data_IF_850662286580
#
_entry.id   IF_850662286580
#
_cell.length_a   1.000
_cell.length_b   1.000
_cell.length_c   1.000
_cell.angle_alpha   90.00
_cell.angle_beta   90.00
_cell.angle_gamma   90.00
#
_symmetry.space_group_name_H-M   'P 1'
#
loop_
_entity.id
_entity.type
_entity.pdbx_description
1 polymer ?
#
# COMPACT_ATOMS: atom_id res chain seq x y z
N UNK A 1 18.38 -7.90 -18.06
CA UNK A 1 18.40 -9.42 -17.59
C UNK A 1 18.05 -9.17 -16.06
N UNK A 2 17.80 -8.08 -15.49
CA UNK A 2 16.57 -8.38 -14.54
C UNK A 2 15.73 -7.86 -14.38
N UNK A 3 14.69 -7.64 -15.86
CA UNK A 3 13.79 -6.75 -15.82
C UNK A 3 12.83 -8.16 -15.91
N UNK A 4 13.70 -9.42 -16.41
CA UNK A 4 12.66 -10.38 -17.10
C UNK A 4 12.78 -11.80 -15.71
N UNK A 5 12.88 -11.63 -14.51
CA UNK A 5 12.58 -12.60 -13.30
C UNK A 5 11.56 -12.38 -12.98
N UNK A 6 11.01 -13.20 -12.07
CA UNK A 6 9.68 -13.38 -11.95
C UNK A 6 9.16 -12.63 -10.67
N UNK A 7 10.02 -12.41 -10.44
CA UNK A 7 9.47 -10.99 -9.36
C UNK A 7 9.21 -9.62 -9.64
N UNK A 8 10.25 -9.40 -10.98
CA UNK A 8 10.09 -8.15 -11.26
C UNK A 8 8.26 -8.42 -12.19
N UNK A 9 8.09 -9.41 -12.71
CA UNK A 9 6.56 -9.58 -13.16
C UNK A 9 5.71 -9.15 -11.98
N UNK A 10 5.61 -9.77 -10.68
CA UNK A 10 5.22 -9.72 -9.53
C UNK A 10 5.04 -8.33 -9.14
N UNK A 11 5.91 -7.29 -9.41
CA UNK A 11 6.12 -6.12 -8.87
C UNK A 11 5.46 -5.45 -9.50
N UNK A 12 5.20 -5.28 -11.34
CA UNK A 12 4.51 -4.81 -12.04
C UNK A 12 2.74 -5.59 -11.62
N UNK A 13 2.36 -6.57 -11.16
CA UNK A 13 0.93 -7.32 -11.41
C UNK A 13 0.77 -6.25 -10.15
N UNK A 14 1.56 -6.35 -8.62
CA UNK A 14 1.21 -5.32 -7.42
C UNK A 14 0.84 -4.14 -7.74
N UNK A 15 1.95 -3.19 -8.66
CA UNK A 15 1.10 -1.79 -9.05
C UNK A 15 0.33 -2.08 -9.63
N UNK A 16 -0.08 -2.57 -10.94
CA UNK A 16 -1.50 -2.95 -11.36
C UNK A 16 -2.54 -2.99 -10.24
N UNK A 17 -2.65 -3.95 -9.51
CA UNK A 17 -3.40 -4.36 -8.35
C UNK A 17 -4.15 -2.97 -7.87
N UNK A 18 -2.77 -2.24 -7.06
CA UNK A 18 -3.07 -0.98 -6.73
C UNK A 18 -3.77 0.09 -7.05
N UNK A 19 -3.15 -0.01 -8.94
CA UNK A 19 -4.08 0.99 -9.66
C UNK A 19 -5.30 0.26 -9.67
N UNK A 20 -6.07 -0.79 -9.67
CA UNK A 20 -7.83 -1.20 -9.81
C UNK A 20 -8.52 -0.85 -8.15
N UNK A 21 -7.68 -1.20 -7.52
CA UNK A 21 -7.97 -0.83 -6.09
C UNK A 21 -8.10 0.68 -5.73
N UNK A 22 -7.38 1.60 -6.28
CA UNK A 22 -7.75 2.99 -6.65
C UNK A 22 -8.96 3.38 -7.08
N UNK A 23 -9.15 3.05 -8.39
CA UNK A 23 -10.48 3.21 -9.44
C UNK A 23 -11.82 2.46 -8.53
N UNK A 24 -11.27 0.95 -8.44
CA UNK A 24 -12.56 0.76 -7.27
C UNK A 24 -13.35 1.48 -6.69
N UNK A 25 -12.38 1.88 -5.33
CA UNK A 25 -12.43 2.95 -4.64
C UNK A 25 -13.50 4.49 -5.37
N UNK A 26 -12.68 4.56 -5.96
CA UNK A 26 -13.12 6.07 -6.81
C UNK A 26 -14.72 6.08 -7.14
N UNK A 27 -14.85 4.81 -7.61
CA UNK A 27 -16.23 4.16 -8.38
C UNK A 27 -16.99 4.17 -7.10
N UNK A 28 -16.74 4.07 -5.75
CA UNK A 28 -18.04 3.55 -4.47
C UNK A 28 -18.04 4.77 -4.08
N UNK A 29 -17.33 5.74 -4.27
CA UNK A 29 -16.92 7.22 -3.18
C UNK A 29 -17.32 8.47 -4.68
N UNK A 30 -17.53 9.51 -4.07
CA UNK A 30 -17.71 10.62 -4.89
C UNK A 30 -16.64 11.80 -4.65
N UNK A 31 -16.15 11.41 -3.59
CA UNK A 31 -15.04 12.65 -3.13
C UNK A 31 -13.96 11.02 -2.21
N UNK A 32 -13.44 9.96 -3.10
CA UNK A 32 -12.50 9.11 -2.23
C UNK A 32 -11.04 9.73 -1.12
N UNK A 33 -10.97 9.04 -0.34
CA UNK A 33 -9.82 9.48 0.64
C UNK A 33 -8.88 8.12 0.09
N UNK A 34 -7.59 8.18 -0.14
CA UNK A 34 -6.59 7.12 0.02
C UNK A 34 -5.47 7.53 0.30
N UNK A 35 -4.85 6.55 1.13
CA UNK A 35 -2.65 6.76 1.87
C UNK A 35 -2.68 5.39 1.07
N UNK A 36 -1.44 5.81 0.95
CA UNK A 36 -0.13 4.95 0.61
C UNK A 36 0.84 4.92 1.61
N UNK A 37 1.03 4.10 2.47
CA UNK A 37 2.27 3.92 3.33
C UNK A 37 3.70 3.06 2.78
N UNK A 38 4.60 4.17 2.97
CA UNK A 38 5.16 3.64 1.71
C UNK A 38 5.09 3.53 0.59
N UNK A 39 5.28 4.73 0.29
CA UNK A 39 4.50 5.23 -0.88
C UNK A 39 5.95 4.86 -2.10
N UNK A 40 6.68 5.03 -1.61
CA UNK A 40 7.89 5.35 -2.58
C UNK A 40 7.58 5.97 -4.08
N UNK A 41 7.36 6.07 -5.36
CA UNK A 41 7.68 6.92 -6.16
C UNK A 41 6.05 6.74 -6.14
N UNK A 42 5.37 5.94 -6.30
CA UNK A 42 3.38 6.10 -6.02
C UNK A 42 3.28 5.84 -7.62
N UNK A 43 3.54 4.93 -8.27
CA UNK A 43 4.03 5.32 -9.87
C UNK A 43 2.31 4.50 -10.19
N UNK A 44 1.45 3.62 -9.53
CA UNK A 44 -0.13 3.59 -9.81
C UNK A 44 -0.75 4.82 -9.55
N UNK A 45 -0.02 5.75 -9.07
CA UNK A 45 -1.56 6.89 -9.11
C UNK A 45 -0.51 7.73 -10.02
N UNK A 46 0.71 8.47 -10.19
CA UNK A 46 1.16 8.70 -11.64
C UNK A 46 0.56 8.20 -12.92
N UNK A 47 0.60 6.60 -12.78
CA UNK A 47 -0.18 6.21 -14.18
C UNK A 47 -1.41 6.72 -14.30
N UNK A 48 -2.08 6.39 -13.39
CA UNK A 48 -3.77 6.72 -13.31
C UNK A 48 -4.05 7.98 -13.99
N UNK A 49 -3.38 9.32 -13.35
CA UNK A 49 -3.38 10.77 -14.05
C UNK A 49 -2.93 10.61 -15.35
N UNK A 50 -1.73 10.09 -15.71
CA UNK A 50 -1.59 9.83 -17.56
C UNK A 50 -2.42 9.93 -18.52
N UNK A 51 -2.55 8.54 -17.10
CA UNK A 51 -3.82 7.54 -18.43
C UNK A 51 -5.39 8.36 -18.60
N UNK A 52 -5.56 9.49 -17.75
CA UNK A 52 -6.44 10.33 -17.56
C UNK A 52 -7.63 9.51 -16.80
N UNK A 53 -7.44 8.51 -15.95
CA UNK A 53 -8.72 8.01 -15.23
C UNK A 53 -9.12 8.47 -13.80
N UNK A 54 -8.28 9.92 -13.15
CA UNK A 54 -8.82 9.98 -12.13
C UNK A 54 -10.23 11.11 -12.29
N UNK A 55 -11.34 10.53 -12.70
CA UNK A 55 -12.19 11.16 -13.19
C UNK A 55 -13.23 11.96 -12.47
N UNK A 56 -12.87 11.65 -10.70
CA UNK A 56 -13.79 12.18 -9.67
C UNK A 56 -13.19 12.66 -8.79
N UNK A 57 -13.35 13.57 -7.92
CA UNK A 57 -12.46 14.01 -6.67
C UNK A 57 -11.76 13.18 -5.91
N UNK A 58 -10.37 13.19 -5.74
CA UNK A 58 -9.44 12.05 -4.55
C UNK A 58 -8.90 13.11 -3.74
N UNK A 59 -8.56 12.51 -2.75
CA UNK A 59 -7.57 12.86 -1.70
C UNK A 59 -6.82 11.69 -1.42
N UNK A 60 -5.49 12.20 -2.20
CA UNK A 60 -4.33 11.03 -1.94
C UNK A 60 -3.21 11.24 -0.98
N UNK A 61 -3.14 10.78 -0.31
CA UNK A 61 -1.71 10.77 0.89
C UNK A 61 -0.80 10.04 0.98
N UNK A 62 1.01 10.02 0.41
CA UNK A 62 1.18 9.70 0.27
C UNK A 62 2.27 9.70 1.42
N UNK A 63 3.19 8.78 1.88
CA UNK A 63 3.87 8.91 3.74
C UNK A 63 5.19 7.69 3.23
N UNK A 64 6.20 8.74 3.28
CA UNK A 64 7.11 7.58 3.38
C UNK A 64 8.40 8.18 4.29
N UNK A 65 9.31 7.39 4.21
CA UNK A 65 10.47 8.14 5.07
C UNK A 65 11.61 8.46 4.77
N UNK A 66 11.36 8.03 2.70
CA UNK A 66 12.31 8.18 2.39
C UNK A 66 12.26 10.32 1.26
N UNK A 67 12.52 10.63 1.50
CA UNK A 67 12.03 11.78 0.91
C UNK A 67 12.46 12.06 -0.56
N UNK A 68 13.40 11.71 -1.05
CA UNK A 68 13.73 11.53 -2.10
C UNK A 68 12.46 10.81 -3.10
N UNK A 69 11.76 9.63 -2.47
CA UNK A 69 10.90 8.90 -3.21
C UNK A 69 9.70 10.33 -3.26
N UNK A 70 9.41 10.69 -2.10
CA UNK A 70 8.75 11.88 -2.34
C UNK A 70 8.70 13.11 -3.49
N UNK A 71 9.73 13.76 -3.83
CA UNK A 71 10.31 14.69 -4.09
C UNK A 71 10.01 14.06 -5.61
N UNK A 72 10.58 12.67 -6.19
CA UNK A 72 10.25 11.99 -7.43
C UNK A 72 8.80 12.61 -7.77
N UNK A 73 7.61 12.11 -6.59
CA UNK A 73 6.17 11.83 -6.88
C UNK A 73 5.77 13.28 -7.45
N UNK A 74 6.97 14.82 -6.81
CA UNK A 74 6.27 15.99 -6.70
C UNK A 74 6.74 16.33 -8.43
N UNK A 75 8.40 15.60 -8.39
CA UNK A 75 8.86 16.27 -9.75
C UNK A 75 7.74 15.28 -10.95
N UNK A 76 7.17 14.51 -10.80
CA UNK A 76 6.40 13.51 -11.86
C UNK A 76 5.19 14.38 -11.91
N UNK A 77 4.46 15.15 -10.44
CA UNK A 77 3.12 15.34 -10.66
C UNK A 77 3.19 16.65 -11.43
N UNK A 78 4.48 17.66 -11.26
CA UNK A 78 4.63 18.44 -12.53
C UNK A 78 4.95 18.96 -13.68
N UNK A 79 5.23 17.28 -14.20
CA UNK A 79 5.02 16.86 -15.42
C UNK A 79 3.66 16.49 -15.98
N UNK A 80 2.59 16.56 -15.57
CA UNK A 80 1.12 15.99 -15.73
C UNK A 80 0.78 17.62 -15.96
N UNK A 81 -0.45 17.39 -16.98
CA UNK A 81 -1.48 18.42 -17.37
C UNK A 81 -2.12 18.97 -16.24
N UNK A 82 -2.37 19.85 -15.91
CA UNK A 82 -2.98 20.60 -14.72
C UNK A 82 -4.74 20.31 -14.85
N UNK A 83 -4.97 19.83 -16.36
CA UNK A 83 -6.53 19.46 -16.64
C UNK A 83 -6.40 17.80 -15.85
N UNK A 84 -5.70 17.16 -16.14
CA UNK A 84 -5.48 15.62 -15.65
C UNK A 84 -5.41 15.33 -14.05
N UNK A 85 -5.14 16.82 -13.12
CA UNK A 85 -4.78 16.88 -11.82
C UNK A 85 -5.70 17.70 -11.27
N UNK A 86 -7.20 17.98 -12.15
CA UNK A 86 -7.88 19.06 -11.43
C UNK A 86 -9.17 18.27 -10.31
N UNK A 87 -8.81 17.21 -10.33
CA UNK A 87 -9.99 16.59 -9.11
C UNK A 87 -9.05 16.08 -8.41
N UNK A 88 -7.46 16.06 -8.06
CA UNK A 88 -6.78 15.11 -7.32
C UNK A 88 -6.38 16.66 -6.25
N UNK A 89 -6.18 16.33 -4.80
CA UNK A 89 -5.85 16.59 -3.86
C UNK A 89 -4.96 16.11 -3.57
N UNK A 90 -3.32 16.38 -3.55
CA UNK A 90 -2.28 15.20 -2.92
C UNK A 90 -1.45 15.93 -1.90
N UNK A 91 -0.97 15.10 -0.55
CA UNK A 91 -0.33 15.39 0.54
C UNK A 91 0.65 14.27 0.25
N UNK A 92 2.21 15.10 0.44
CA UNK A 92 3.36 14.57 0.68
C UNK A 92 3.72 14.56 2.37
N UNK A 93 3.76 13.30 2.92
CA UNK A 93 4.51 13.43 4.72
C UNK A 93 5.24 12.75 4.48
N UNK A 94 6.74 13.61 4.69
CA UNK A 94 7.63 12.79 5.24
C UNK A 94 7.73 12.36 6.98
N UNK A 95 7.57 10.88 7.04
CA UNK A 95 7.40 10.57 8.20
C UNK A 95 8.19 8.94 8.05
N UNK A 96 8.28 8.43 9.41
CA UNK A 96 8.67 7.24 9.87
C UNK A 96 7.30 6.67 9.98
N UNK A 97 6.59 5.34 9.40
CA UNK A 97 5.03 4.87 9.65
C UNK A 97 4.94 4.23 10.79
N UNK A 98 6.08 3.87 11.63
CA UNK A 98 6.57 3.24 12.77
C UNK A 98 5.35 3.96 13.78
N UNK A 99 6.20 5.66 13.86
CA UNK A 99 5.74 7.07 14.32
C UNK A 99 4.15 6.59 14.43
N UNK A 100 3.12 6.04 13.58
CA UNK A 100 1.68 6.10 14.00
C UNK A 100 1.26 5.32 15.01
N UNK A 101 2.21 4.61 15.96
CA UNK A 101 2.10 3.73 16.91
C UNK A 101 1.68 4.21 18.33
N UNK A 102 2.86 5.82 17.78
CA UNK A 102 2.78 6.79 18.48
C UNK A 102 2.58 8.04 18.84
N UNK A 103 1.96 8.36 17.77
CA UNK A 103 1.61 10.29 17.64
C UNK A 103 0.23 10.36 16.77
N UNK A 104 -0.51 10.80 18.23
CA UNK A 104 -1.70 10.97 17.69
C UNK A 104 -2.50 11.63 16.78
N UNK A 105 -1.55 12.89 16.24
CA UNK A 105 -1.57 14.00 15.45
C UNK A 105 -1.25 13.33 14.39
N UNK A 106 -0.01 12.63 13.91
CA UNK A 106 -0.14 11.83 12.93
C UNK A 106 -0.94 11.55 12.43
N UNK A 107 -1.96 10.37 13.29
CA UNK A 107 -3.26 9.60 13.02
C UNK A 107 -4.17 10.13 12.49
N UNK A 108 -4.12 11.68 13.39
CA UNK A 108 -5.86 12.68 13.12
C UNK A 108 -5.34 12.88 11.44
N UNK A 109 -4.42 12.88 10.94
CA UNK A 109 -4.24 13.53 9.50
C UNK A 109 -4.59 12.44 8.21
N UNK A 110 -4.58 11.22 8.86
CA UNK A 110 -5.55 9.61 7.95
C UNK A 110 -6.30 9.00 8.45
N UNK A 111 -7.52 9.89 9.41
CA UNK A 111 -8.67 9.57 9.81
C UNK A 111 -9.17 9.79 8.08
N UNK A 112 -10.39 8.61 8.59
CA UNK A 112 -11.74 8.24 7.76
C UNK A 112 -11.01 8.18 5.72
N UNK A 113 -9.80 7.80 6.46
CA UNK A 113 -9.90 6.73 4.51
C UNK A 113 -10.71 5.60 3.86
N UNK A 114 -10.97 5.78 3.12
CA UNK A 114 -11.94 4.92 2.37
C UNK A 114 -10.82 3.48 1.85
N UNK A 115 -9.54 3.89 1.73
CA UNK A 115 -8.20 2.93 1.29
C UNK A 115 -7.26 2.95 2.04
N UNK A 116 -6.51 2.15 2.57
CA UNK A 116 -5.19 2.30 3.00
C UNK A 116 -4.57 1.16 2.52
N UNK A 117 -3.47 1.79 2.13
CA UNK A 117 -2.44 0.57 1.69
C UNK A 117 -0.68 0.42 1.96
N UNK A 118 -0.34 -0.74 1.82
CA UNK A 118 1.25 -0.95 2.20
C UNK A 118 1.62 -1.50 1.19
N UNK A 119 2.65 -0.82 0.14
CA UNK A 119 2.86 -1.97 -1.33
C UNK A 119 4.27 -1.95 -0.86
N UNK A 120 4.51 -3.69 -0.05
CA UNK A 120 5.51 -3.60 -0.07
C UNK A 120 6.84 -3.32 1.37
N UNK A 121 5.97 -2.44 2.01
CA UNK A 121 6.47 -1.74 3.69
C UNK A 121 6.70 -2.62 4.66
N UNK A 122 5.60 -4.07 4.96
CA UNK A 122 5.54 -4.84 5.68
C UNK A 122 7.05 -5.80 5.57
N UNK A 123 7.28 -5.51 4.01
CA UNK A 123 8.61 -6.55 4.01
C UNK A 123 9.78 -6.60 4.70
N UNK A 124 9.74 -5.65 5.86
CA UNK A 124 10.83 -4.31 6.31
C UNK A 124 10.26 -4.71 8.02
N UNK A 125 9.08 -5.07 8.47
CA UNK A 125 8.61 -4.69 9.48
C UNK A 125 8.92 -6.46 10.25
N UNK A 126 9.07 -6.66 11.72
CA UNK A 126 9.26 -7.56 12.42
C UNK A 126 7.41 -7.57 13.03
N UNK A 127 7.14 -8.92 13.45
CA UNK A 127 6.07 -9.41 13.49
C UNK A 127 5.15 -8.64 14.54
N UNK A 128 5.78 -8.02 15.66
CA UNK A 128 5.25 -7.47 16.98
C UNK A 128 5.10 -6.05 16.08
N UNK A 129 6.22 -5.41 15.46
CA UNK A 129 6.03 -4.37 14.78
C UNK A 129 4.80 -3.64 13.36
N UNK A 130 4.64 -5.22 12.82
CA UNK A 130 3.91 -5.15 11.90
C UNK A 130 2.48 -5.18 12.63
N UNK A 131 1.94 -6.03 13.35
CA UNK A 131 0.75 -6.69 14.23
C UNK A 131 0.43 -5.11 14.87
N UNK A 132 1.06 -4.21 15.57
CA UNK A 132 0.26 -3.07 16.18
C UNK A 132 0.41 -1.77 14.93
N UNK A 133 1.10 -1.98 14.03
CA UNK A 133 0.99 -0.84 12.98
C UNK A 133 -0.52 -1.22 12.08
N UNK A 134 -0.87 -2.54 11.48
CA UNK A 134 -2.18 -3.20 11.16
C UNK A 134 -3.04 -2.46 12.47
N UNK A 135 -3.27 -2.95 13.22
CA UNK A 135 -4.29 -2.17 14.67
C UNK A 135 -4.91 -0.86 14.39
N UNK A 136 -3.53 -0.03 14.26
CA UNK A 136 -3.17 1.46 13.75
C UNK A 136 -3.80 1.64 12.18
N UNK A 137 -3.40 0.87 11.53
CA UNK A 137 -3.83 1.32 10.05
C UNK A 137 -5.30 1.38 9.72
N UNK A 138 -5.88 -0.29 10.68
CA UNK A 138 -7.01 -0.40 10.47
C UNK A 138 -8.28 0.64 11.51
N UNK A 139 -7.59 1.53 12.76
CA UNK A 139 -8.46 2.36 13.13
C UNK A 139 -8.44 3.41 12.49
N UNK A 140 -7.77 3.95 11.48
CA UNK A 140 -7.73 4.98 10.48
C UNK A 140 -8.76 4.71 8.99
N UNK A 141 -9.43 3.40 9.09
CA UNK A 141 -9.98 3.67 7.99
C UNK A 141 -11.53 4.29 8.55
N UNK A 142 -12.56 4.71 7.62
CA UNK A 142 -13.57 4.83 7.12
C UNK A 142 -14.76 4.03 7.67
N UNK A 143 -15.90 3.98 8.20
CA UNK A 143 -16.85 2.68 7.58
C UNK A 143 -16.62 2.54 6.53
N UNK A 144 -16.91 0.67 6.41
CA UNK A 144 -17.02 0.36 4.56
C UNK A 144 -15.51 0.70 4.12
N UNK A 145 -14.14 0.69 4.70
CA UNK A 145 -12.96 1.47 4.15
C UNK A 145 -12.35 0.09 4.27
N UNK A 146 -11.28 -0.25 3.26
CA UNK A 146 -10.74 -0.82 3.35
C UNK A 146 -9.03 -0.99 3.58
N UNK A 147 -8.59 -2.31 4.39
CA UNK A 147 -6.91 -1.89 4.43
C UNK A 147 -6.12 -3.13 3.73
N UNK A 148 -5.50 -2.35 2.56
CA UNK A 148 -4.54 -3.72 1.99
C UNK A 148 -2.86 -3.40 2.48
N UNK A 149 -2.40 -4.87 2.71
CA UNK A 149 -1.18 -5.20 3.32
C UNK A 149 -0.36 -6.21 2.07
N UNK A 150 0.38 -5.79 1.76
CA UNK A 150 1.23 -6.76 0.75
C UNK A 150 2.57 -7.15 1.34
N UNK A 151 2.97 -8.22 1.51
CA UNK A 151 4.37 -8.64 2.36
C UNK A 151 4.81 -9.93 0.85
N UNK A 152 5.81 -10.17 0.53
CA UNK A 152 6.60 -11.29 0.50
C UNK A 152 6.25 -12.34 1.25
N UNK A 153 6.06 -13.31 0.21
CA UNK A 153 5.38 -14.76 0.57
C UNK A 153 6.91 -15.55 0.83
N UNK A 154 6.35 -16.49 1.77
CA UNK A 154 7.69 -17.68 2.08
C UNK A 154 7.38 -18.56 1.05
N UNK A 155 6.68 -19.28 0.23
CA UNK A 155 6.87 -20.11 -0.73
C UNK A 155 7.55 -19.59 -2.01
N UNK A 156 7.62 -17.91 -2.34
CA UNK A 156 8.40 -17.84 -3.44
C UNK A 156 9.92 -17.46 -3.14
N UNK A 157 10.51 -17.79 -1.72
CA UNK A 157 11.62 -17.25 -1.33
C UNK A 157 12.92 -17.84 -2.28
N UNK A 158 12.64 -18.87 -3.38
CA UNK A 158 13.78 -19.17 -4.17
C UNK A 158 14.97 -18.32 -4.67
N UNK A 159 14.32 -17.29 -5.13
CA UNK A 159 14.91 -15.97 -5.69
C UNK A 159 15.78 -15.63 -4.84
N UNK A 160 15.35 -15.46 -3.08
CA UNK A 160 16.00 -15.01 -1.97
C UNK A 160 17.29 -14.48 -2.45
N UNK A 161 18.21 -15.78 -2.59
CA UNK A 161 19.50 -15.52 -2.96
C UNK A 161 20.46 -14.68 -3.24
N UNK A 162 19.51 -14.70 -4.93
CA UNK A 162 19.73 -13.58 -5.53
C UNK A 162 19.72 -11.83 -4.97
N UNK A 163 18.46 -11.83 -4.84
CA UNK A 163 18.15 -10.39 -4.19
C UNK A 163 19.23 -9.78 -2.85
N UNK A 164 19.39 -11.09 -1.99
CA UNK A 164 20.03 -10.40 -0.60
C UNK A 164 21.69 -10.16 -1.33
N UNK A 165 22.25 -11.29 -2.42
CA UNK A 165 23.65 -11.13 -2.51
C UNK A 165 23.71 -10.26 -3.22
N UNK A 166 23.27 -10.30 -4.97
CA UNK A 166 23.49 -9.17 -5.78
C UNK A 166 22.38 -7.63 -5.38
N UNK A 167 21.73 -7.33 -4.23
CA UNK A 167 21.14 -6.56 -4.16
C UNK A 167 20.79 -6.10 -3.54
N UNK A 168 21.43 -6.97 -2.25
CA UNK A 168 21.23 -5.62 -1.04
C UNK A 168 19.85 -5.60 -0.49
N UNK A 169 19.13 -6.38 -1.06
CA UNK A 169 17.86 -6.22 -0.72
C UNK A 169 17.23 -7.23 0.08
N UNK A 170 16.91 -7.09 1.51
CA UNK A 170 16.68 -8.27 2.87
C UNK A 170 15.58 -8.00 3.03
N UNK A 171 14.41 -9.12 2.79
CA UNK A 171 13.06 -8.69 3.22
C UNK A 171 12.48 -9.69 3.95
N UNK A 172 11.62 -9.71 5.19
CA UNK A 172 11.19 -10.34 5.97
C UNK A 172 10.12 -10.68 4.99
N UNK A 173 10.23 -12.17 4.60
CA UNK A 173 8.95 -12.79 4.05
C UNK A 173 7.98 -13.28 5.13
N UNK A 174 6.73 -13.66 4.81
CA UNK A 174 5.86 -14.06 5.88
C UNK A 174 4.72 -14.87 5.20
N UNK A 175 4.10 -16.15 6.00
CA UNK A 175 2.90 -16.98 5.70
C UNK A 175 2.10 -16.34 5.89
N UNK A 176 0.86 -16.91 5.17
CA UNK A 176 -0.83 -16.46 5.60
C UNK A 176 -0.80 -16.47 6.82
N UNK A 177 -0.33 -17.11 7.79
CA UNK A 177 -0.55 -17.81 9.01
C UNK A 177 0.32 -16.33 9.75
N UNK A 178 1.14 -16.21 9.46
CA UNK A 178 1.61 -15.01 9.82
C UNK A 178 0.99 -13.60 9.74
N UNK A 179 0.65 -13.75 8.59
CA UNK A 179 -0.07 -12.27 8.28
C UNK A 179 -1.84 -12.35 8.69
N UNK A 180 -2.12 -13.50 8.93
CA UNK A 180 -3.33 -13.23 9.66
C UNK A 180 -3.08 -13.55 11.49
N UNK A 181 -1.85 -13.62 11.92
CA UNK A 181 -1.90 -13.11 13.20
C UNK A 181 -1.38 -11.63 13.50
N UNK A 182 -1.50 -10.86 12.19
CA UNK A 182 -1.62 -9.07 12.38
C UNK A 182 -2.89 -9.14 13.16
N UNK A 183 -3.93 -9.86 12.65
CA UNK A 183 -5.22 -9.27 12.85
C UNK A 183 -5.81 -9.31 14.17
N UNK A 184 -5.31 -10.31 15.09
CA UNK A 184 -5.99 -10.55 15.65
C UNK A 184 -5.92 -10.19 17.13
N UNK A 185 -5.34 -8.75 17.05
CA UNK A 185 -5.43 -7.68 17.90
C UNK A 185 -6.00 -6.30 17.47
N UNK A 186 -6.78 -6.63 16.50
CA UNK A 186 -7.97 -5.80 16.19
C UNK A 186 -9.44 -6.00 16.91
N UNK A 187 -9.89 -5.24 17.84
CA UNK A 187 -10.76 -5.21 18.12
C UNK A 187 -12.09 -5.68 17.56
N UNK A 188 -12.94 -6.74 17.49
CA UNK A 188 -14.52 -6.25 16.57
C UNK A 188 -14.14 -6.65 15.33
N UNK A 189 -13.12 -7.07 14.88
CA UNK A 189 -12.93 -7.49 13.53
C UNK A 189 -13.88 -9.07 13.52
N UNK A 190 -14.36 -8.96 12.10
CA UNK A 190 -15.18 -10.37 11.55
C UNK A 190 -14.03 -11.34 10.53
N UNK A 191 -14.03 -12.79 10.77
CA UNK A 191 -13.32 -13.08 10.02
C UNK A 191 -13.60 -12.96 8.40
N UNK A 192 -14.82 -12.70 8.47
CA UNK A 192 -15.60 -12.31 7.23
C UNK A 192 -15.53 -11.46 6.09
N UNK A 193 -14.54 -10.22 7.10
CA UNK A 193 -13.68 -8.92 6.73
C UNK A 193 -12.49 -9.43 6.09
N UNK A 194 -11.55 -10.95 6.16
CA UNK A 194 -10.58 -10.93 6.13
C UNK A 194 -10.42 -11.65 5.31
N UNK A 195 -9.52 -11.24 3.97
CA UNK A 195 -9.41 -12.02 3.07
C UNK A 195 -7.92 -12.23 2.27
N UNK A 196 -7.47 -13.33 1.09
CA UNK A 196 -6.35 -12.84 0.95
C UNK A 196 -6.69 -12.62 -0.76
N UNK A 197 -5.91 -11.90 -1.29
CA UNK A 197 -5.92 -11.64 -2.84
C UNK A 197 -5.53 -13.26 -3.54
N UNK A 198 -6.19 -13.87 -4.42
CA UNK A 198 -5.15 -14.81 -5.28
C UNK A 198 -5.33 -14.52 -6.64
N UNK A 199 -4.10 -14.26 -7.14
CA UNK A 199 -3.51 -14.53 -8.72
C UNK A 199 -3.34 -15.55 -9.13
N UNK A 200 -3.75 -15.83 -10.38
CA UNK A 200 -3.99 -16.90 -11.15
C UNK A 200 -2.96 -17.67 -11.59
N UNK A 201 -1.80 -16.65 -12.02
CA UNK A 201 -0.18 -17.24 -12.52
C UNK A 201 0.62 -16.98 -11.54
N UNK A 202 0.87 -17.68 -10.05
CA UNK A 202 1.71 -17.34 -9.20
C UNK A 202 1.70 -15.77 -8.75
N UNK A 203 1.87 -15.36 -7.78
CA UNK A 203 2.28 -13.79 -7.35
C UNK A 203 3.51 -14.39 -6.20
N UNK A 204 4.58 -13.68 -6.17
CA UNK A 204 5.80 -13.76 -5.16
C UNK A 204 4.74 -12.88 -3.97
N UNK A 205 4.19 -12.13 -3.70
CA UNK A 205 3.43 -11.33 -2.79
C UNK A 205 2.13 -12.15 -2.24
N UNK A 206 1.92 -11.96 -1.22
CA UNK A 206 0.24 -11.90 -0.17
C UNK A 206 -0.20 -10.52 -0.32
N UNK A 207 -1.32 -10.73 -0.33
CA UNK A 207 -1.91 -9.36 -0.21
C UNK A 207 -3.23 -9.45 0.75
N UNK A 208 -2.76 -9.20 2.10
CA UNK A 208 -3.61 -9.38 2.70
C UNK A 208 -4.93 -8.09 3.04
N UNK A 209 -5.90 -8.37 3.01
CA UNK A 209 -7.15 -7.39 2.77
C UNK A 209 -7.99 -7.79 3.84
N UNK A 210 -8.76 -6.20 4.41
CA UNK A 210 -9.03 -6.13 5.86
C UNK A 210 -10.24 -4.90 5.81
N UNK A 211 -11.40 -5.27 5.65
CA UNK A 211 -12.74 -4.48 5.29
C UNK A 211 -13.15 -3.83 7.10
N UNK A 212 -13.28 -3.11 6.82
CA UNK A 212 -13.71 -2.48 8.54
C UNK A 212 -15.87 -2.09 8.38
N UNK A 213 -16.16 -2.42 9.42
CA UNK A 213 -17.86 -2.95 9.02
C UNK A 213 -18.09 -1.46 9.92
#
# INVERSE_FOLDING_TARGET
YTCNIPICFSNVKRKDFFKEKILETMNKKDNAKIASFGSGPARELIELLKEGKIAKPLTFKCLDLEQKALDYVKSEMGKIDSKKKSMLTIAYIHRDIVALIRDSNLREEFKECDLIYASGLFDYLKLNTASRLTKELYGLLAKDGELIICNADTNYASHRAYYEFLGGWVLVYKTKEEMLGWVKNIDGIDNTNIKFEEFKDGNHYLFLNIKKG
#
